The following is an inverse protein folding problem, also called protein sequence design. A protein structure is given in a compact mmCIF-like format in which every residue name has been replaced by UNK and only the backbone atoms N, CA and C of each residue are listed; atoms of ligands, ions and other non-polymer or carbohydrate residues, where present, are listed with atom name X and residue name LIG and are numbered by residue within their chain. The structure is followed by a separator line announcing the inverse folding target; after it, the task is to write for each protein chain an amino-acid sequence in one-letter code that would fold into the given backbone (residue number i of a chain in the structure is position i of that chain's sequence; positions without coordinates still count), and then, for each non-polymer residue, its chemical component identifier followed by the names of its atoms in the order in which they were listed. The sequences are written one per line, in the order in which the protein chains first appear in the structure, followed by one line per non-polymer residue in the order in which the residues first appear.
data_IF_343893878788
#
_entry.id   IF_343893878788
#
_cell.length_a   1.000
_cell.length_b   1.000
_cell.length_c   1.000
_cell.angle_alpha   90.00
_cell.angle_beta   90.00
_cell.angle_gamma   90.00
#
_symmetry.space_group_name_H-M   'P 1'
#
loop_
_entity.id
_entity.type
_entity.pdbx_description
1 polymer ?
#
# COMPACT_ATOMS: atom_id res chain seq x y z
N UNK A 1 3.07 0.09 -18.41
CA UNK A 1 4.56 0.35 -17.63
C UNK A 1 4.67 -0.26 -16.71
N UNK A 2 5.30 -0.97 -15.92
CA UNK A 2 5.07 -0.99 -14.64
C UNK A 2 6.43 -0.90 -14.27
N UNK A 3 6.86 0.33 -13.74
CA UNK A 3 8.09 0.61 -13.02
C UNK A 3 8.17 -0.18 -11.54
N UNK A 4 9.30 -1.00 -11.47
CA UNK A 4 8.88 -1.84 -10.12
C UNK A 4 10.04 -1.67 -9.71
N UNK A 5 10.02 -1.23 -8.16
CA UNK A 5 11.39 -1.37 -6.79
C UNK A 5 10.98 -2.39 -5.89
N UNK A 6 11.58 -3.59 -6.04
CA UNK A 6 11.82 -4.55 -4.98
C UNK A 6 12.41 -4.19 -4.22
N UNK A 7 12.35 -4.14 -2.66
CA UNK A 7 13.61 -3.78 -1.71
C UNK A 7 13.19 -4.72 -0.45
N UNK A 8 14.31 -5.37 -0.02
CA UNK A 8 14.36 -5.95 1.08
C UNK A 8 14.02 -7.01 2.10
N UNK A 9 14.31 -7.87 2.32
CA UNK A 9 13.38 -8.43 2.93
C UNK A 9 14.01 -8.35 4.41
N UNK A 10 12.98 -7.62 5.23
CA UNK A 10 13.45 -7.32 6.82
C UNK A 10 12.84 -8.69 7.87
N UNK A 11 13.67 -8.74 8.92
CA UNK A 11 12.94 -9.16 10.16
C UNK A 11 12.61 -7.90 10.97
N UNK A 12 11.40 -7.84 10.67
CA UNK A 12 10.27 -7.10 11.88
C UNK A 12 10.70 -7.25 13.55
N UNK A 13 11.59 -6.82 13.94
CA UNK A 13 12.51 -7.39 15.11
C UNK A 13 11.15 -6.98 16.01
N UNK A 14 10.24 -6.17 16.07
CA UNK A 14 9.30 -5.80 16.86
C UNK A 14 7.94 -6.03 16.61
N UNK A 15 7.62 -7.03 15.81
CA UNK A 15 6.48 -7.87 15.08
C UNK A 15 6.60 -9.19 15.46
N UNK A 16 6.44 -10.03 16.50
CA UNK A 16 6.60 -11.01 16.91
C UNK A 16 5.48 -11.90 17.69
N UNK A 17 5.58 -13.38 17.17
CA UNK A 17 4.67 -14.18 18.14
C UNK A 17 5.45 -14.93 18.64
N UNK A 18 5.20 -15.40 20.24
CA UNK A 18 6.58 -15.53 21.02
C UNK A 18 7.66 -15.41 20.40
N UNK A 19 9.37 -16.28 20.14
CA UNK A 19 10.34 -15.29 19.36
C UNK A 19 10.22 -15.77 18.00
N UNK A 20 9.52 -16.00 17.14
CA UNK A 20 9.23 -15.93 15.57
C UNK A 20 9.13 -14.27 15.27
N UNK A 21 9.99 -13.82 14.68
CA UNK A 21 10.22 -12.75 14.30
C UNK A 21 9.10 -12.56 13.18
N UNK A 22 8.50 -11.73 12.58
CA UNK A 22 7.42 -11.55 11.49
C UNK A 22 8.73 -11.03 10.21
N UNK A 23 8.55 -11.83 8.74
CA UNK A 23 9.23 -11.10 7.67
C UNK A 23 8.50 -10.07 7.04
N UNK A 24 9.05 -8.86 6.53
CA UNK A 24 8.85 -7.83 6.15
C UNK A 24 8.91 -7.98 4.53
N UNK A 25 8.49 -7.44 3.38
CA UNK A 25 9.10 -7.46 2.17
C UNK A 25 8.19 -6.27 1.26
N UNK A 26 8.75 -5.09 0.91
CA UNK A 26 8.41 -4.08 0.56
C UNK A 26 8.50 -3.71 -0.92
N UNK A 27 7.16 -3.44 -1.84
CA UNK A 27 7.52 -3.10 -3.20
C UNK A 27 6.86 -2.11 -3.66
N UNK A 28 7.09 -0.89 -4.52
CA UNK A 28 6.86 0.27 -4.86
C UNK A 28 6.16 0.04 -6.48
N UNK A 29 5.22 0.48 -6.91
CA UNK A 29 5.34 0.07 -8.17
C UNK A 29 4.15 1.22 -8.84
N UNK A 30 4.24 1.83 -10.35
CA UNK A 30 2.84 2.43 -11.49
C UNK A 30 2.20 1.46 -11.63
N UNK A 31 1.11 1.59 -11.76
CA UNK A 31 -0.48 0.87 -12.32
C UNK A 31 -1.66 1.81 -12.91
N UNK A 32 -1.93 1.72 -14.16
CA UNK A 32 -2.40 2.41 -14.50
C UNK A 32 -3.77 1.57 -14.59
N UNK A 33 -5.23 2.54 -14.08
CA UNK A 33 -6.52 1.81 -13.49
C UNK A 33 -7.57 2.46 -14.42
N UNK A 34 -8.60 1.45 -14.83
CA UNK A 34 -9.71 1.62 -15.41
C UNK A 34 -10.43 1.37 -14.94
N UNK A 35 -11.53 2.41 -14.94
CA UNK A 35 -13.19 1.73 -13.99
C UNK A 35 -14.13 0.92 -15.31
N UNK A 36 -14.67 -0.11 -14.67
CA UNK A 36 -15.64 -0.58 -15.36
C UNK A 36 -15.01 -0.87 -17.12
N UNK A 37 -16.10 -0.31 -18.16
CA UNK A 37 -16.01 -0.74 -20.00
C UNK A 37 -14.90 0.65 -20.09
N UNK A 38 -14.41 1.84 -19.49
CA UNK A 38 -14.30 3.01 -19.97
C UNK A 38 -13.16 2.83 -20.72
N UNK A 39 -12.50 1.73 -20.93
CA UNK A 39 -11.64 1.62 -21.76
C UNK A 39 -10.34 1.65 -21.49
N UNK A 40 -8.82 1.44 -21.94
CA UNK A 40 -8.04 2.01 -22.05
C UNK A 40 -7.47 3.39 -22.20
N UNK A 41 -7.98 4.28 -22.65
CA UNK A 41 -8.02 5.55 -22.83
C UNK A 41 -8.82 6.70 -21.51
N UNK A 42 -9.58 6.17 -20.72
CA UNK A 42 -9.86 6.34 -19.13
C UNK A 42 -8.71 6.26 -18.09
N UNK A 43 -7.45 5.26 -18.50
CA UNK A 43 -7.34 5.21 -17.66
C UNK A 43 -6.30 6.31 -16.78
N UNK A 44 -6.26 6.31 -15.37
CA UNK A 44 -6.02 6.96 -14.07
C UNK A 44 -4.19 6.08 -13.67
N UNK A 45 -3.76 7.14 -13.70
CA UNK A 45 -2.19 6.48 -13.05
C UNK A 45 -1.80 6.14 -12.09
N UNK A 46 -1.49 5.67 -11.07
CA UNK A 46 -1.00 5.62 -9.57
C UNK A 46 -0.10 5.03 -9.16
N UNK A 47 0.65 5.55 -8.13
CA UNK A 47 1.57 5.04 -7.59
C UNK A 47 1.37 3.97 -6.33
N UNK A 48 1.73 2.95 -6.43
CA UNK A 48 1.20 1.84 -4.90
C UNK A 48 2.47 1.50 -4.30
N UNK A 49 2.79 1.66 -3.04
CA UNK A 49 3.27 0.94 -2.19
C UNK A 49 2.67 -0.18 -1.47
N UNK A 50 3.38 -1.34 -1.76
CA UNK A 50 2.98 -2.64 -1.04
C UNK A 50 3.90 -3.02 0.29
N UNK A 51 3.59 -3.79 1.46
CA UNK A 51 4.29 -4.52 2.40
C UNK A 51 3.58 -5.28 2.16
N UNK A 52 4.14 -6.42 2.40
CA UNK A 52 3.29 -8.15 3.18
C UNK A 52 4.47 -8.08 4.14
N UNK A 53 3.72 -8.38 5.39
CA UNK A 53 4.03 -8.92 6.84
C UNK A 53 3.86 -9.96 7.03
N UNK A 54 4.47 -11.36 6.82
CA UNK A 54 4.48 -12.51 6.87
C UNK A 54 4.62 -12.63 8.56
N UNK A 55 3.51 -12.89 9.38
CA UNK A 55 3.18 -14.08 10.16
C UNK A 55 3.48 -15.36 10.27
N UNK A 56 4.43 -16.22 10.44
CA UNK A 56 4.64 -17.51 9.81
C UNK A 56 3.88 -17.89 10.98
N UNK A 57 3.93 -18.10 12.39
CA UNK A 57 3.13 -19.03 13.21
C UNK A 57 1.79 -18.96 13.21
N UNK A 58 1.18 -17.88 12.99
CA UNK A 58 -0.30 -17.78 12.64
C UNK A 58 -0.72 -18.05 11.10
N UNK A 59 0.32 -18.30 10.07
CA UNK A 59 -0.53 -18.54 8.91
C UNK A 59 -0.66 -17.51 8.12
N UNK A 60 -0.66 -16.16 8.59
CA UNK A 60 -0.83 -14.93 8.55
C UNK A 60 -0.13 -14.34 7.92
N UNK A 61 -0.80 -13.57 6.14
CA UNK A 61 -0.14 -12.30 6.12
C UNK A 61 -1.09 -11.09 6.52
N UNK A 62 -0.24 -9.92 6.49
CA UNK A 62 -0.82 -8.68 6.28
C UNK A 62 -0.20 -8.21 4.84
N UNK A 63 -1.43 -7.44 4.50
CA UNK A 63 -1.00 -6.45 3.36
C UNK A 63 -1.34 -5.39 3.61
N UNK A 64 -0.61 -3.86 3.50
CA UNK A 64 -0.41 -3.04 3.71
C UNK A 64 -0.24 -2.31 2.37
N UNK A 65 -1.46 -1.89 1.95
CA UNK A 65 -1.25 -0.60 0.54
C UNK A 65 -1.46 0.68 0.33
N UNK A 66 -0.80 1.48 0.14
CA UNK A 66 -0.79 2.63 -0.24
C UNK A 66 -1.35 3.54 -1.62
N UNK A 67 -1.92 4.25 -1.79
CA UNK A 67 -2.13 4.35 -3.23
C UNK A 67 -1.58 6.08 -3.24
N UNK A 68 -1.11 6.47 -3.99
CA UNK A 68 -0.73 7.75 -4.13
C UNK A 68 -1.24 8.31 -5.94
N UNK A 69 -2.28 8.64 -6.10
CA UNK A 69 -2.30 9.34 -7.76
C UNK A 69 -1.46 10.30 -7.82
N UNK A 70 -0.98 10.06 -9.40
CA UNK A 70 -0.57 10.48 -10.11
C UNK A 70 -0.97 11.78 -11.53
N UNK A 71 -1.59 11.00 -11.81
CA UNK A 71 -2.90 11.24 -12.66
C UNK A 71 -3.84 11.07 -12.90
N UNK A 72 -5.28 11.67 -13.05
CA UNK A 72 -6.79 10.98 -13.08
C UNK A 72 -7.03 12.12 -14.68
N UNK A 73 -7.28 11.04 -15.34
CA UNK A 73 -8.01 10.90 -16.77
C UNK A 73 -8.93 11.38 -16.70
N UNK A 74 -9.16 12.72 -17.56
CA UNK A 74 -10.61 13.60 -17.58
C UNK A 74 -11.56 12.59 -17.90
N UNK A 75 -11.30 11.63 -18.74
CA UNK A 75 -12.19 10.43 -19.26
C UNK A 75 -12.61 9.34 -18.14
N UNK A 76 -12.25 9.51 -17.27
CA UNK A 76 -11.91 8.55 -15.79
C UNK A 76 -12.95 8.76 -15.46
N UNK A 77 -14.08 8.11 -14.63
CA UNK A 77 -15.24 8.41 -13.89
C UNK A 77 -15.13 8.93 -12.71
N UNK A 78 -13.50 9.03 -12.32
CA UNK A 78 -13.20 9.36 -10.95
C UNK A 78 -13.08 11.16 -11.01
N UNK A 79 -13.01 11.40 -12.81
CA UNK A 79 -12.44 13.21 -12.85
C UNK A 79 -13.68 14.01 -12.27
N UNK A 80 -14.98 13.33 -12.34
CA UNK A 80 -16.39 14.76 -11.46
C UNK A 80 -15.64 14.53 -9.78
N UNK A 81 -15.28 13.88 -9.40
CA UNK A 81 -15.38 14.01 -7.87
C UNK A 81 -14.23 14.07 -7.59
N UNK A 82 -12.62 14.21 -7.99
CA UNK A 82 -11.77 14.22 -7.81
C UNK A 82 -10.75 15.74 -8.70
N UNK A 83 -11.44 15.83 -9.79
CA UNK A 83 -10.90 16.93 -10.50
C UNK A 83 -10.26 16.04 -11.40
N UNK A 84 -9.83 16.09 -12.74
CA UNK A 84 -8.88 15.54 -13.39
C UNK A 84 -7.61 16.45 -13.35
N UNK A 85 -6.75 16.01 -14.38
CA UNK A 85 -5.00 16.17 -14.62
C UNK A 85 -4.12 15.16 -13.53
N UNK A 86 -2.95 16.28 -13.31
CA UNK A 86 -1.91 15.70 -12.71
C UNK A 86 -2.09 16.18 -11.13
N UNK A 87 -2.14 15.29 -9.87
CA UNK A 87 -2.39 15.35 -8.71
C UNK A 87 -1.20 15.70 -7.94
N UNK A 88 -2.23 16.91 -7.28
CA UNK A 88 -1.16 17.51 -6.27
C UNK A 88 -0.25 16.97 -5.04
N UNK A 89 1.43 16.42 -5.29
CA UNK A 89 1.97 15.40 -3.88
C UNK A 89 1.71 16.15 -3.04
N UNK A 90 0.86 14.73 -2.02
CA UNK A 90 0.83 15.21 -0.54
C UNK A 90 1.62 16.57 0.37
N UNK A 91 2.59 16.64 -0.06
CA UNK A 91 4.16 17.62 0.48
C UNK A 91 3.36 18.62 -0.06
N UNK A 92 3.19 19.33 -1.11
CA UNK A 92 2.70 20.48 -1.50
C UNK A 92 1.14 20.92 -0.76
N UNK A 93 0.41 20.31 -0.29
CA UNK A 93 -1.09 20.04 0.49
C UNK A 93 -0.29 20.40 2.12
N UNK A 94 1.04 20.55 2.23
CA UNK A 94 0.43 20.37 3.67
C UNK A 94 0.41 19.08 3.99
N UNK A 95 0.24 18.43 3.75
CA UNK A 95 0.02 16.65 3.90
C UNK A 95 1.82 15.71 3.96
N UNK A 96 1.58 14.72 4.58
CA UNK A 96 3.02 13.81 4.82
C UNK A 96 2.90 13.25 3.52
N UNK A 97 4.10 12.93 2.99
CA UNK A 97 4.32 12.07 1.59
C UNK A 97 3.55 10.80 1.62
N UNK A 98 3.29 10.10 0.99
CA UNK A 98 2.24 8.65 1.30
C UNK A 98 3.54 7.75 1.21
N UNK A 99 4.61 7.86 0.77
CA UNK A 99 5.59 7.10 1.05
C UNK A 99 6.54 7.37 2.21
N UNK A 100 5.91 8.14 2.99
CA UNK A 100 6.46 8.53 4.46
C UNK A 100 5.24 7.78 5.53
N UNK A 101 3.97 8.22 5.00
CA UNK A 101 2.93 7.21 5.62
C UNK A 101 3.04 5.62 5.73
N UNK A 102 3.51 5.40 4.45
CA UNK A 102 3.66 4.08 4.34
C UNK A 102 4.56 3.41 5.01
N UNK A 103 5.85 3.70 5.01
CA UNK A 103 6.74 3.46 5.98
C UNK A 103 6.58 3.72 7.47
N UNK A 104 5.79 4.62 7.83
CA UNK A 104 5.38 4.48 9.28
C UNK A 104 4.56 3.54 9.65
N UNK A 105 3.25 3.12 8.75
CA UNK A 105 2.00 2.04 8.80
C UNK A 105 3.02 0.78 8.96
N UNK A 106 3.69 0.61 8.10
CA UNK A 106 4.59 -1.10 7.96
C UNK A 106 5.77 -0.74 9.30
N UNK A 107 6.30 0.12 9.64
CA UNK A 107 7.48 0.13 11.01
C UNK A 107 6.91 0.39 11.91
N UNK A 108 5.82 0.70 12.14
CA UNK A 108 4.36 1.12 13.67
C UNK A 108 3.91 -0.24 13.74
N UNK A 109 3.18 -1.17 12.78
CA UNK A 109 2.49 -1.99 12.64
C UNK A 109 2.82 -3.39 14.28
N UNK A 110 2.04 -3.28 14.94
CA UNK A 110 1.99 -4.30 16.31
C UNK A 110 0.43 -5.14 16.24
N UNK A 111 0.58 -6.28 16.94
CA UNK A 111 -0.47 -7.23 16.95
C UNK A 111 -0.17 -6.74 18.67
N UNK A 112 -1.59 -6.28 19.33
CA UNK A 112 -1.51 -6.50 20.70
C UNK A 112 -2.37 -7.58 21.28
N UNK A 113 -3.15 -8.05 20.52
CA UNK A 113 -3.80 -9.47 20.77
C UNK A 113 -4.03 -10.86 19.73
N UNK A 114 -3.28 -11.71 20.11
CA UNK A 114 -2.22 -12.63 18.75
C UNK A 114 -3.28 -13.83 19.14
N UNK A 115 -4.64 -13.66 20.14
CA UNK A 115 -5.72 -14.33 20.07
C UNK A 115 -6.90 -14.46 19.20
N UNK A 116 -6.48 -12.88 17.99
CA UNK A 116 -7.03 -12.66 16.68
C UNK A 116 -6.74 -13.67 16.13
N UNK A 117 -5.90 -14.26 15.88
CA UNK A 117 -5.72 -15.40 14.99
C UNK A 117 -5.89 -16.86 15.47
N UNK A 118 -6.38 -17.15 16.09
CA UNK A 118 -7.04 -18.26 17.51
C UNK A 118 -8.24 -18.69 16.73
N UNK A 119 -8.57 -19.85 15.93
CA UNK A 119 -10.24 -20.00 15.81
C UNK A 119 -10.73 -20.05 17.01
N UNK A 120 -12.13 -19.53 16.91
CA UNK A 120 -13.20 -19.16 17.74
C UNK A 120 -13.22 -20.70 19.13
N UNK A 121 -12.63 -20.25 20.22
CA UNK A 121 -13.03 -21.03 21.02
C UNK A 121 -14.94 -21.38 21.40
#
# INVERSE_FOLDING_TARGET
MVFEHTSIVEEAVGLRYRDVPALVSTAVGQMALSKGRQGREARNIVRVYLANLRLKEVATDVLITSYEPIMINPLSESASSVGAGPSVPAAQSGCLPVAEVFKLAVTSFKVHHWNLFSPGS
#
